data_IF_319861843467
#
_entry.id   IF_319861843467
#
_cell.length_a   1.000
_cell.length_b   1.000
_cell.length_c   1.000
_cell.angle_alpha   90.00
_cell.angle_beta   90.00
_cell.angle_gamma   90.00
#
_symmetry.space_group_name_H-M   'P 1'
#
loop_
_entity.id
_entity.type
_entity.pdbx_description
1 polymer ?
#
# COMPACT_ATOMS: atom_id res chain seq x y z
N UNK A 1 11.02 19.95 45.61
CA UNK A 1 10.16 20.77 44.02
C UNK A 1 9.33 21.87 44.29
N UNK A 2 9.60 22.73 43.66
CA UNK A 2 8.61 24.07 43.55
C UNK A 2 7.66 23.70 42.68
N UNK A 3 6.44 24.55 42.90
CA UNK A 3 5.23 23.92 41.83
C UNK A 3 5.58 24.36 40.15
N UNK A 4 6.64 25.08 40.12
CA UNK A 4 7.11 25.87 38.94
C UNK A 4 7.97 24.23 38.28
N UNK A 5 8.34 23.93 39.10
CA UNK A 5 9.62 22.17 38.61
C UNK A 5 8.30 21.12 37.95
N UNK A 6 7.36 21.24 39.08
CA UNK A 6 6.34 20.16 38.88
C UNK A 6 5.65 20.82 37.05
N UNK A 7 5.27 22.12 37.14
CA UNK A 7 4.43 22.27 36.24
C UNK A 7 5.20 22.21 34.98
N UNK A 8 7.06 22.17 34.96
CA UNK A 8 7.74 22.81 33.44
C UNK A 8 7.43 21.12 32.77
N UNK A 9 7.47 20.39 34.12
CA UNK A 9 7.95 18.85 33.95
C UNK A 9 6.30 18.20 32.77
N UNK A 10 5.36 18.40 33.57
CA UNK A 10 3.81 18.41 33.16
C UNK A 10 3.65 18.99 31.60
N UNK A 11 4.50 20.28 31.42
CA UNK A 11 4.46 20.89 30.36
C UNK A 11 5.41 19.90 28.97
N UNK A 12 6.47 19.65 29.06
CA UNK A 12 7.54 18.60 28.59
C UNK A 12 6.53 17.37 28.23
N UNK A 13 5.96 17.23 29.07
CA UNK A 13 5.17 15.50 28.84
C UNK A 13 4.34 16.03 27.76
N UNK A 14 3.33 17.29 28.00
CA UNK A 14 2.29 17.12 27.19
C UNK A 14 2.58 17.74 26.06
N UNK A 15 4.02 18.34 25.45
CA UNK A 15 4.72 18.46 24.12
C UNK A 15 4.78 16.87 23.85
N UNK A 16 5.87 16.49 24.57
CA UNK A 16 6.09 14.92 23.80
C UNK A 16 4.77 13.95 23.95
N UNK A 17 3.96 14.19 24.22
CA UNK A 17 2.52 13.52 24.22
C UNK A 17 2.05 14.17 22.46
N UNK A 18 2.14 15.50 22.30
CA UNK A 18 1.34 16.59 20.90
C UNK A 18 2.75 15.92 19.90
N UNK A 19 3.67 15.51 20.25
CA UNK A 19 4.89 15.36 18.82
C UNK A 19 4.48 14.16 18.58
N UNK A 20 4.45 12.99 19.39
CA UNK A 20 4.17 11.71 19.51
C UNK A 20 2.74 11.25 18.68
N UNK A 21 1.97 12.49 18.84
CA UNK A 21 0.06 11.90 18.25
C UNK A 21 0.55 12.46 17.17
N UNK A 22 1.30 13.49 16.41
CA UNK A 22 1.54 14.01 15.16
C UNK A 22 2.44 12.59 14.20
N UNK A 23 3.10 12.33 14.92
CA UNK A 23 3.19 11.02 14.63
C UNK A 23 3.15 10.01 14.04
N UNK A 24 2.04 9.56 14.85
CA UNK A 24 0.99 8.69 14.77
C UNK A 24 0.23 9.12 13.72
N UNK A 25 -0.42 10.23 13.83
CA UNK A 25 -1.24 10.44 12.67
C UNK A 25 -0.51 10.05 10.91
N UNK A 26 0.47 11.15 10.92
CA UNK A 26 1.29 10.76 10.28
C UNK A 26 1.45 9.67 9.20
N UNK A 27 1.97 8.34 10.44
CA UNK A 27 2.16 7.06 9.52
C UNK A 27 1.03 6.32 9.38
N UNK A 28 -0.03 6.65 10.57
CA UNK A 28 -1.35 6.09 9.96
C UNK A 28 -1.88 6.70 8.47
N UNK A 29 -1.80 8.37 7.66
CA UNK A 29 -1.90 8.56 6.74
C UNK A 29 -0.60 7.78 5.38
N UNK A 30 0.44 7.90 5.79
CA UNK A 30 1.48 7.08 5.18
C UNK A 30 1.00 5.62 4.72
N UNK A 31 0.40 4.84 6.21
CA UNK A 31 0.11 3.64 6.08
C UNK A 31 -1.27 3.33 4.60
N UNK A 32 -2.57 4.42 5.14
CA UNK A 32 -3.39 4.34 4.38
C UNK A 32 -3.10 4.26 2.75
N UNK A 33 -1.62 5.40 2.67
CA UNK A 33 -1.48 6.12 0.87
C UNK A 33 -0.87 4.69 0.41
N UNK A 34 -0.06 4.08 0.83
CA UNK A 34 0.96 2.83 1.14
C UNK A 34 -0.05 1.25 0.29
N UNK A 35 -1.25 1.42 1.31
CA UNK A 35 -2.31 0.00 1.24
C UNK A 35 -2.99 0.58 -0.13
N UNK A 36 -3.46 1.87 -0.34
CA UNK A 36 -4.31 1.91 -1.53
C UNK A 36 -3.31 1.77 -2.86
N UNK A 37 -1.96 2.24 -3.07
CA UNK A 37 -1.32 1.65 -3.62
C UNK A 37 -0.74 0.56 -3.82
N UNK A 38 -0.86 -0.56 -2.92
CA UNK A 38 -0.24 -1.98 -3.18
C UNK A 38 -1.78 -2.77 -3.62
N UNK A 39 -3.29 -2.10 -3.25
CA UNK A 39 -4.53 -2.63 -3.92
C UNK A 39 -3.88 -2.15 -5.33
N UNK A 40 -3.82 -0.66 -5.52
CA UNK A 40 -3.91 -0.62 -7.09
C UNK A 40 -2.77 -1.54 -7.66
N UNK A 41 -1.87 -1.90 -7.17
CA UNK A 41 -0.99 -2.94 -7.79
C UNK A 41 -1.03 -3.92 -8.06
N UNK A 42 -2.05 -4.89 -7.25
CA UNK A 42 -2.86 -5.83 -6.90
C UNK A 42 -3.18 -5.91 -7.89
N UNK A 43 -4.15 -5.21 -8.50
CA UNK A 43 -5.58 -4.92 -9.49
C UNK A 43 -4.51 -5.25 -10.82
N UNK A 44 -3.74 -4.42 -11.34
CA UNK A 44 -3.29 -4.52 -12.22
C UNK A 44 -2.58 -5.82 -12.59
N UNK A 45 -1.70 -6.43 -11.71
CA UNK A 45 -0.89 -7.58 -11.50
C UNK A 45 -2.05 -8.50 -12.49
N UNK A 46 -3.23 -8.74 -11.28
CA UNK A 46 -4.76 -9.19 -11.75
C UNK A 46 -4.71 -9.16 -13.75
N UNK A 47 -5.56 -8.02 -13.77
CA UNK A 47 -5.26 -7.69 -15.23
C UNK A 47 -4.29 -8.35 -15.96
N UNK A 48 -3.07 -8.58 -16.10
CA UNK A 48 -1.83 -8.46 -16.68
C UNK A 48 -2.10 -9.88 -16.61
N UNK A 49 -2.41 -11.16 -15.45
CA UNK A 49 -2.27 -12.16 -15.55
C UNK A 49 -3.62 -12.84 -16.48
N UNK A 50 -4.91 -12.09 -16.49
CA UNK A 50 -5.89 -12.41 -17.65
C UNK A 50 -5.26 -12.19 -18.76
N UNK A 51 -4.43 -10.79 -18.94
CA UNK A 51 -4.41 -10.67 -20.59
C UNK A 51 -3.34 -12.02 -20.81
N UNK A 52 -2.15 -12.38 -20.25
CA UNK A 52 -1.44 -13.45 -20.71
C UNK A 52 -1.83 -14.49 -20.70
N UNK A 53 -3.14 -15.18 -19.73
CA UNK A 53 -3.60 -15.77 -20.07
C UNK A 53 -5.04 -16.28 -21.64
N UNK A 54 -5.20 -15.00 -21.55
CA UNK A 54 -6.04 -14.49 -22.76
C UNK A 54 -5.00 -15.24 -23.97
N UNK A 55 -3.46 -14.52 -24.32
CA UNK A 55 -2.50 -14.70 -25.11
C UNK A 55 -2.52 -16.12 -25.33
N UNK A 56 -1.95 -16.78 -24.49
CA UNK A 56 -1.55 -17.68 -24.26
C UNK A 56 -3.00 -18.75 -24.69
N UNK A 57 -3.91 -18.74 -24.62
CA UNK A 57 -5.05 -19.24 -25.11
C UNK A 57 -5.23 -19.15 -26.82
N UNK A 58 -5.18 -17.92 -27.19
CA UNK A 58 -5.02 -17.42 -28.33
C UNK A 58 -3.96 -17.73 -29.79
N UNK A 59 -2.41 -18.30 -28.81
CA UNK A 59 -1.71 -18.85 -29.31
C UNK A 59 -1.74 -20.61 -29.95
N UNK A 60 -2.50 -20.91 -28.40
CA UNK A 60 -2.73 -22.24 -28.82
C UNK A 60 -3.70 -22.86 -29.89
N UNK A 61 -4.64 -21.64 -29.73
CA UNK A 61 -5.56 -21.30 -30.64
C UNK A 61 -5.37 -21.53 -32.35
N UNK A 62 -4.41 -20.73 -32.25
CA UNK A 62 -3.20 -20.76 -33.84
C UNK A 62 -2.45 -21.73 -33.95
N UNK A 63 -2.00 -22.31 -33.18
CA UNK A 63 -1.48 -23.46 -33.21
C UNK A 63 -2.02 -24.56 -33.92
N UNK A 64 -3.20 -25.03 -33.19
CA UNK A 64 -4.35 -25.86 -33.79
C UNK A 64 -4.84 -25.94 -35.29
N UNK A 65 -4.84 -24.28 -35.81
CA UNK A 65 -5.29 -24.27 -36.80
C UNK A 65 -4.23 -24.60 -37.84
N UNK A 66 -2.87 -23.82 -37.44
CA UNK A 66 -2.00 -24.37 -38.25
C UNK A 66 -1.66 -25.69 -38.31
N UNK A 67 -1.56 -26.64 -37.48
CA UNK A 67 -1.05 -27.90 -37.29
C UNK A 67 -2.14 -28.28 -38.28
N UNK A 68 -3.85 -28.45 -38.03
CA UNK A 68 -4.93 -28.90 -39.58
C UNK A 68 -5.03 -28.49 -40.69
N UNK A 69 -4.29 -27.72 -40.95
CA UNK A 69 -3.88 -26.83 -42.14
C UNK A 69 -2.88 -27.91 -42.82
N UNK A 70 -1.94 -28.36 -41.72
CA UNK A 70 -0.88 -29.15 -42.40
C UNK A 70 -1.20 -30.33 -42.86
#
# INVERSE_FOLDING_TARGET
MDKADFQDIINEYKEQVRTLRAQISELEDACKSKDAALKRSLQKLEYTAQDLDEAQEEIKDAKKTVEKKS
#
